data_IF_291613286667
#
_entry.id   IF_291613286667
#
_cell.length_a   1.000
_cell.length_b   1.000
_cell.length_c   1.000
_cell.angle_alpha   90.00
_cell.angle_beta   90.00
_cell.angle_gamma   90.00
#
_symmetry.space_group_name_H-M   'P 1'
#
loop_
_entity.id
_entity.type
_entity.pdbx_description
1 polymer ?
#
# COMPACT_ATOMS: atom_id res chain seq x y z
N UNK A 1 -19.21 8.28 7.39
CA UNK A 1 -17.79 7.17 7.59
C UNK A 1 -18.82 5.96 8.05
N UNK A 2 -17.95 4.53 7.95
CA UNK A 2 -18.07 3.59 7.94
C UNK A 2 -17.71 3.29 9.76
N UNK A 3 -16.22 3.92 9.41
CA UNK A 3 -15.82 3.67 10.82
C UNK A 3 -15.66 4.96 12.09
N UNK A 4 -16.33 4.37 13.33
CA UNK A 4 -15.87 5.91 14.02
C UNK A 4 -14.75 6.69 14.06
N UNK A 5 -15.38 7.90 14.43
CA UNK A 5 -13.53 8.31 15.20
C UNK A 5 -12.88 7.84 15.70
N UNK A 6 -11.29 7.48 15.77
CA UNK A 6 -10.24 6.99 16.34
C UNK A 6 -10.72 5.41 16.63
N UNK A 7 -11.77 5.14 16.22
CA UNK A 7 -12.01 3.19 15.98
C UNK A 7 -10.44 3.06 15.72
N UNK A 8 -10.04 2.02 16.23
CA UNK A 8 -9.22 1.28 16.19
C UNK A 8 -8.73 0.30 15.22
N UNK A 9 -7.66 0.52 14.10
CA UNK A 9 -7.15 -0.47 12.93
C UNK A 9 -5.63 -0.59 12.82
N UNK A 10 -5.18 -2.24 13.12
CA UNK A 10 -4.08 -2.62 13.67
C UNK A 10 -3.53 -3.00 12.08
N UNK A 11 -4.57 -3.19 11.24
CA UNK A 11 -3.82 -4.13 10.30
C UNK A 11 -4.84 -3.46 8.73
N UNK A 12 -4.36 -3.15 7.67
CA UNK A 12 -5.53 -2.43 6.45
C UNK A 12 -5.54 -3.79 5.48
N UNK A 13 -5.38 -4.53 4.85
CA UNK A 13 -5.01 -5.21 3.91
C UNK A 13 -5.99 -4.79 2.74
N UNK A 14 -5.26 -4.90 1.20
CA UNK A 14 -5.68 -4.10 0.47
C UNK A 14 -5.90 -4.75 -0.68
N UNK A 15 -6.08 -5.53 -1.36
CA UNK A 15 -5.83 -6.36 -2.76
C UNK A 15 -7.36 -5.97 -3.70
N UNK A 16 -7.34 -4.78 -4.19
CA UNK A 16 -8.09 -4.35 -5.00
C UNK A 16 -7.86 -4.04 -6.42
N UNK A 17 -6.79 -4.79 -7.36
CA UNK A 17 -7.03 -5.05 -8.85
C UNK A 17 -6.27 -3.64 -9.17
N UNK A 18 -5.50 -2.43 -8.50
CA UNK A 18 -5.10 -1.67 -9.00
C UNK A 18 -5.55 0.08 -8.22
N UNK A 19 -6.97 0.18 -7.41
CA UNK A 19 -7.65 0.68 -7.06
C UNK A 19 -6.87 1.01 -5.83
N UNK A 20 -5.52 0.51 -5.20
CA UNK A 20 -4.73 0.79 -3.80
C UNK A 20 -4.91 2.55 -3.24
N UNK A 21 -3.97 2.80 -4.22
CA UNK A 21 -3.89 4.50 -3.65
C UNK A 21 -5.19 5.46 -4.03
N UNK A 22 -6.10 4.53 -4.65
CA UNK A 22 -7.61 5.86 -4.47
C UNK A 22 -8.25 5.00 -2.64
N UNK A 23 -7.78 3.37 -2.61
CA UNK A 23 -8.84 3.40 -1.48
C UNK A 23 -8.09 4.19 -0.40
N UNK A 24 -6.52 4.13 -0.75
CA UNK A 24 -5.66 5.01 0.70
C UNK A 24 -5.88 6.13 0.65
N UNK A 25 -5.86 7.05 -0.37
CA UNK A 25 -6.26 8.64 -0.76
C UNK A 25 -7.80 8.44 0.63
N UNK A 26 -8.71 7.86 0.11
CA UNK A 26 -9.75 7.61 0.67
C UNK A 26 -10.07 7.24 2.10
N UNK A 27 -9.07 6.04 2.34
CA UNK A 27 -8.39 6.03 3.75
C UNK A 27 -7.99 7.18 4.46
N UNK A 28 -7.90 8.25 4.52
CA UNK A 28 -6.90 9.43 5.07
C UNK A 28 -7.50 9.52 6.52
N UNK A 29 -8.55 9.77 6.96
CA UNK A 29 -8.91 9.63 8.14
C UNK A 29 -8.68 8.44 9.18
N UNK A 30 -8.82 7.20 8.86
CA UNK A 30 -8.63 6.38 9.42
C UNK A 30 -6.73 5.87 9.56
N UNK A 31 -6.56 6.42 8.59
CA UNK A 31 -4.83 6.01 8.61
C UNK A 31 -4.17 7.05 9.66
N UNK A 32 -5.05 8.34 9.46
CA UNK A 32 -4.68 9.46 10.94
C UNK A 32 -4.70 8.93 12.01
N UNK A 33 -6.02 8.64 12.05
CA UNK A 33 -6.48 7.92 13.59
C UNK A 33 -5.56 6.97 13.95
N UNK A 34 -5.23 6.29 13.37
CA UNK A 34 -4.46 4.78 13.25
C UNK A 34 -2.78 5.25 12.74
N UNK A 35 -2.02 5.90 13.37
CA UNK A 35 -0.62 6.08 13.14
C UNK A 35 0.24 4.94 13.11
N UNK A 36 -0.27 3.96 13.89
CA UNK A 36 0.32 2.64 13.71
C UNK A 36 0.17 1.23 12.88
N UNK A 37 -1.13 1.72 12.15
CA UNK A 37 -1.62 0.62 11.40
C UNK A 37 -0.65 0.01 10.31
N UNK A 38 -0.89 -1.07 10.16
CA UNK A 38 -0.14 -2.13 9.08
C UNK A 38 -0.75 -2.25 7.93
N UNK A 39 -0.09 -1.71 6.73
CA UNK A 39 -0.91 -1.95 5.69
C UNK A 39 0.01 -3.26 4.83
N UNK A 40 -0.77 -4.04 4.24
CA UNK A 40 -0.81 -5.15 3.08
C UNK A 40 -1.19 -5.07 1.92
N UNK A 41 -0.69 -4.71 1.03
CA UNK A 41 -1.50 -4.22 -0.42
C UNK A 41 -0.40 -4.94 -1.64
N UNK A 42 -1.84 -5.37 -2.59
CA UNK A 42 -1.01 -5.35 -3.92
C UNK A 42 -0.17 -3.97 -4.48
N UNK A 43 0.78 -4.53 -5.16
CA UNK A 43 1.32 -3.74 -6.06
C UNK A 43 1.56 -4.42 -7.02
N UNK A 44 0.25 -3.81 -7.60
CA UNK A 44 -0.05 -3.84 -9.56
C UNK A 44 0.36 -2.85 -10.46
N UNK A 45 1.55 -2.35 -10.75
CA UNK A 45 1.83 -1.50 -11.98
C UNK A 45 0.60 -0.85 -12.99
N UNK A 46 0.77 -2.07 -13.54
CA UNK A 46 -0.12 -2.24 -14.27
C UNK A 46 -1.50 -1.87 -13.79
N UNK A 47 -2.23 -2.60 -13.18
CA UNK A 47 -3.42 -2.00 -12.57
C UNK A 47 -3.63 -0.71 -11.94
N UNK A 48 -2.64 -0.58 -11.51
CA UNK A 48 -2.64 0.62 -10.99
C UNK A 48 -2.56 2.23 -11.97
N UNK A 49 -2.00 2.03 -13.48
CA UNK A 49 -2.07 2.61 -14.55
C UNK A 49 -3.07 2.90 -15.29
N UNK A 50 -3.90 1.42 -15.39
CA UNK A 50 -5.21 1.29 -15.99
C UNK A 50 -6.29 1.91 -14.94
N UNK A 51 -6.20 2.37 -13.59
CA UNK A 51 -6.79 2.67 -13.12
C UNK A 51 -6.58 4.42 -13.03
N UNK A 52 -5.87 5.22 -13.57
CA UNK A 52 -5.64 6.10 -13.56
C UNK A 52 -4.45 6.65 -12.39
N UNK A 53 -3.62 6.05 -11.97
CA UNK A 53 -3.02 6.18 -10.51
C UNK A 53 -1.66 5.58 -11.20
N UNK A 54 -0.40 5.54 -10.46
CA UNK A 54 0.90 5.56 -10.79
C UNK A 54 1.49 4.88 -9.85
N UNK A 55 2.78 3.90 -9.69
CA UNK A 55 2.66 3.07 -8.98
C UNK A 55 4.28 4.29 -7.96
N UNK A 56 4.67 4.49 -8.69
CA UNK A 56 5.30 5.82 -7.58
C UNK A 56 4.92 6.19 -6.43
N UNK A 57 3.85 6.84 -6.87
CA UNK A 57 2.72 7.70 -6.27
C UNK A 57 2.59 6.96 -4.92
N UNK A 58 2.53 5.53 -5.30
CA UNK A 58 1.42 4.61 -3.98
C UNK A 58 2.97 4.50 -3.06
N UNK A 59 4.12 4.74 -3.84
CA UNK A 59 5.46 4.35 -2.71
C UNK A 59 5.44 5.41 -2.21
N UNK A 60 5.70 6.80 -2.79
CA UNK A 60 5.55 8.04 -2.33
C UNK A 60 4.73 8.61 -1.09
N UNK A 61 3.42 7.66 -1.18
CA UNK A 61 2.48 8.02 -0.39
C UNK A 61 2.79 7.36 1.31
N UNK A 62 3.27 6.32 0.79
CA UNK A 62 3.71 5.16 1.95
C UNK A 62 4.66 5.63 2.61
N UNK A 63 5.73 6.16 1.86
CA UNK A 63 7.00 7.07 2.52
C UNK A 63 6.41 8.13 3.34
N UNK A 64 5.86 8.92 2.28
CA UNK A 64 5.18 10.40 3.40
C UNK A 64 4.55 10.02 4.45
N UNK A 65 4.25 8.69 4.76
CA UNK A 65 3.41 8.48 5.82
C UNK A 65 4.13 8.21 7.14
N UNK A 66 5.74 8.10 6.90
CA UNK A 66 7.03 7.58 7.62
C UNK A 66 6.81 5.99 7.78
N UNK A 67 6.18 5.24 6.44
CA UNK A 67 6.25 3.90 6.54
C UNK A 67 7.71 3.19 5.92
N UNK A 68 7.91 2.20 6.61
CA UNK A 68 9.15 1.09 6.29
C UNK A 68 8.26 0.57 5.11
N UNK A 69 9.11 -0.03 3.92
CA UNK A 69 8.42 -0.84 3.01
C UNK A 69 9.02 -2.16 2.86
N UNK A 70 8.28 -3.32 2.66
CA UNK A 70 9.08 -4.83 2.58
C UNK A 70 8.02 -5.11 1.13
N UNK A 71 8.85 -5.88 0.53
CA UNK A 71 8.34 -7.24 -0.65
C UNK A 71 7.63 -8.48 0.37
N UNK A 72 6.75 -8.69 0.34
CA UNK A 72 6.27 -10.03 0.74
C UNK A 72 6.83 -11.16 0.40
N UNK A 73 7.79 -12.27 0.42
CA UNK A 73 8.00 -13.21 -0.19
C UNK A 73 7.84 -14.85 0.52
N UNK A 74 7.95 -15.64 -0.33
CA UNK A 74 7.79 -17.32 0.59
C UNK A 74 8.79 -17.75 1.59
N UNK A 75 10.02 -16.53 1.80
CA UNK A 75 11.08 -15.89 3.15
C UNK A 75 11.00 -15.59 4.12
N UNK A 76 9.53 -14.98 4.06
CA UNK A 76 9.25 -13.58 4.85
C UNK A 76 9.35 -12.26 3.87
N UNK A 77 9.77 -11.11 4.85
CA UNK A 77 9.59 -9.69 4.72
C UNK A 77 11.43 -9.90 3.84
N UNK A 78 11.47 -8.65 3.00
CA UNK A 78 12.42 -8.50 2.11
C UNK A 78 12.31 -6.47 1.92
N UNK A 79 13.45 -5.95 2.23
CA UNK A 79 13.35 -4.06 1.98
C UNK A 79 12.63 -4.02 0.62
N UNK A 80 11.73 -3.39 0.25
CA UNK A 80 10.89 -2.91 -0.91
C UNK A 80 12.31 -2.32 -2.05
N UNK A 81 12.64 -2.91 -3.35
CA UNK A 81 13.18 -2.61 -4.13
C UNK A 81 13.14 -2.14 -5.19
N UNK A 82 13.02 -0.30 -6.04
CA UNK A 82 11.96 -0.19 -6.89
C UNK A 82 12.57 -0.50 -8.30
N UNK A 83 13.96 -0.52 -8.16
CA UNK A 83 14.38 -1.13 -9.63
C UNK A 83 13.91 -2.29 -10.00
N UNK A 84 13.40 -3.50 -9.34
CA UNK A 84 13.06 -4.39 -9.29
C UNK A 84 11.27 -4.39 -9.86
N UNK A 85 10.67 -3.24 -10.61
CA UNK A 85 9.22 -3.37 -10.86
C UNK A 85 9.25 -3.27 -12.32
N UNK A 86 8.09 -3.60 -12.67
CA UNK A 86 7.52 -3.94 -14.03
C UNK A 86 6.15 -3.17 -14.36
N UNK A 87 5.79 -3.26 -15.39
CA UNK A 87 3.90 -2.83 -15.67
C UNK A 87 3.90 -3.77 -16.47
N UNK A 88 4.49 -4.90 -16.59
CA UNK A 88 4.32 -6.18 -17.30
C UNK A 88 2.25 -6.24 -16.52
N UNK A 89 1.51 -6.91 -17.51
CA UNK A 89 0.25 -7.45 -16.79
C UNK A 89 0.10 -8.43 -15.70
N UNK A 90 1.28 -9.31 -16.22
CA UNK A 90 1.78 -10.25 -15.42
C UNK A 90 2.71 -10.50 -13.88
N UNK A 91 2.73 -8.64 -13.76
CA UNK A 91 3.83 -8.58 -12.61
C UNK A 91 3.06 -8.25 -11.83
N UNK A 92 2.93 -8.73 -10.53
CA UNK A 92 2.37 -8.16 -8.94
C UNK A 92 3.26 -8.39 -8.17
N UNK A 93 3.19 -8.30 -7.14
CA UNK A 93 4.18 -8.49 -5.88
C UNK A 93 3.17 -8.08 -3.98
N UNK A 94 3.11 -8.39 -3.11
CA UNK A 94 3.05 -7.97 -1.81
C UNK A 94 3.11 -6.90 -1.37
N UNK A 95 3.14 -6.14 -1.31
CA UNK A 95 3.93 -4.97 -0.09
C UNK A 95 3.65 -5.19 1.06
N UNK A 96 4.40 -5.39 1.90
CA UNK A 96 4.08 -5.08 3.39
C UNK A 96 4.72 -3.24 4.14
N UNK A 97 4.08 -2.63 4.96
CA UNK A 97 4.23 -1.64 4.96
C UNK A 97 4.00 -1.13 6.62
N UNK A 98 4.64 -0.63 6.87
CA UNK A 98 4.48 -0.47 9.06
C UNK A 98 5.68 1.03 8.98
N UNK A 99 5.07 1.47 10.23
CA UNK A 99 5.60 2.85 10.79
C UNK A 99 7.13 2.42 11.44
N UNK A 100 7.94 2.98 11.15
CA UNK A 100 9.57 3.20 11.35
C UNK A 100 9.61 3.45 12.75
#
# INVERSE_FOLDING_TARGET
DYFEPGQRVDLIKMDIQGYELHALRGANRVLADNSAAKLLLELWPYGLKKAGANWLELIETLQGKNMAIYRVTKHGLVPFQSDSVSESPEWYVNLFASSK
#
